data_IF_379650875615
#
_entry.id   IF_379650875615
#
_cell.length_a   1.000
_cell.length_b   1.000
_cell.length_c   1.000
_cell.angle_alpha   90.00
_cell.angle_beta   90.00
_cell.angle_gamma   90.00
#
_symmetry.space_group_name_H-M   'P 1'
#
loop_
_entity.id
_entity.type
_entity.pdbx_description
1 polymer ?
#
# COMPACT_ATOMS: atom_id res chain seq x y z
N UNK A 1 10.32 -0.88 -15.15
CA UNK A 1 11.39 -1.17 -14.44
C UNK A 1 10.93 -0.08 -12.62
N UNK A 2 10.42 -0.91 -11.69
CA UNK A 2 10.11 -0.28 -10.43
C UNK A 2 11.34 1.00 -10.03
N UNK A 3 11.33 2.16 -9.40
CA UNK A 3 12.34 2.84 -9.36
C UNK A 3 12.71 2.60 -7.81
N UNK A 4 14.08 3.04 -6.87
CA UNK A 4 14.20 2.89 -5.72
C UNK A 4 13.29 3.71 -5.04
N UNK A 5 12.99 5.26 -5.52
CA UNK A 5 12.01 5.99 -4.95
C UNK A 5 9.90 5.30 -4.89
N UNK A 6 9.58 4.53 -5.95
CA UNK A 6 8.63 3.83 -6.14
C UNK A 6 8.54 2.75 -5.04
N UNK A 7 10.16 2.25 -4.74
CA UNK A 7 10.15 0.88 -3.85
C UNK A 7 9.84 1.69 -2.16
N UNK A 8 10.48 2.86 -1.78
CA UNK A 8 10.63 3.46 -0.89
C UNK A 8 9.10 3.57 -0.81
N UNK A 9 8.26 4.20 -1.56
CA UNK A 9 6.63 4.65 -1.38
C UNK A 9 6.30 3.83 -1.26
N UNK A 10 6.11 2.69 -1.79
CA UNK A 10 5.37 1.49 -1.66
C UNK A 10 5.48 0.26 -0.26
N UNK A 11 6.48 0.82 0.65
CA UNK A 11 6.93 0.23 1.71
C UNK A 11 6.80 1.01 2.78
N UNK A 12 6.59 2.57 2.71
CA UNK A 12 6.01 3.16 3.53
C UNK A 12 4.72 3.27 3.54
N UNK A 13 4.00 3.32 2.49
CA UNK A 13 2.82 3.11 2.54
C UNK A 13 2.18 1.48 2.93
N UNK A 14 2.77 0.67 2.83
CA UNK A 14 2.65 -0.69 3.34
C UNK A 14 2.74 -0.82 4.93
N UNK A 15 3.71 -0.09 6.02
CA UNK A 15 4.29 0.25 7.14
C UNK A 15 3.01 1.07 7.76
N UNK A 16 2.30 2.20 7.04
CA UNK A 16 0.97 2.99 7.30
C UNK A 16 -0.54 2.08 7.27
N UNK A 17 -0.11 1.27 6.56
CA UNK A 17 -1.60 0.30 6.47
C UNK A 17 -1.39 -1.10 7.54
N UNK A 18 -0.19 -1.15 7.41
CA UNK A 18 0.17 -2.29 8.82
C UNK A 18 -0.03 -1.76 10.55
N UNK A 19 0.02 -0.21 10.44
CA UNK A 19 0.00 0.25 12.22
C UNK A 19 -1.66 0.46 11.95
N UNK A 20 -2.24 1.41 10.80
CA UNK A 20 -3.62 1.22 10.84
C UNK A 20 -4.64 0.08 11.46
N UNK A 21 -3.95 -1.21 10.63
CA UNK A 21 -4.61 -2.36 11.33
C UNK A 21 -4.38 -2.97 12.15
N UNK A 22 -2.92 -2.82 13.22
CA UNK A 22 -2.96 -2.71 14.61
C UNK A 22 -3.84 -1.62 15.48
N UNK A 23 -3.95 -0.94 14.77
CA UNK A 23 -4.76 0.51 15.81
C UNK A 23 -6.40 -0.28 15.65
N UNK A 24 -7.47 -1.19 14.46
CA UNK A 24 -8.58 -1.19 14.33
C UNK A 24 -9.06 -2.15 14.86
N UNK A 25 -10.27 -2.33 15.50
CA UNK A 25 -11.28 -2.83 16.29
C UNK A 25 -11.80 -3.93 15.77
N UNK A 26 -12.09 -3.05 14.37
CA UNK A 26 -13.42 -4.03 13.61
C UNK A 26 -12.03 -4.80 13.03
N UNK A 27 -12.56 -5.76 13.19
CA UNK A 27 -11.99 -7.16 11.91
C UNK A 27 -11.96 -7.16 10.99
N UNK A 28 -12.90 -6.60 10.22
CA UNK A 28 -13.38 -6.67 8.74
C UNK A 28 -12.42 -4.91 8.10
N UNK A 29 -12.08 -3.93 9.45
CA UNK A 29 -11.13 -2.75 8.73
C UNK A 29 -9.41 -3.09 8.99
N UNK A 30 -9.90 -3.96 10.03
CA UNK A 30 -7.85 -4.85 10.16
C UNK A 30 -7.83 -5.66 8.94
N UNK A 31 -8.88 -6.39 8.16
CA UNK A 31 -8.23 -7.39 7.24
C UNK A 31 -8.56 -6.57 6.00
N UNK A 32 -8.91 -5.56 6.07
CA UNK A 32 -9.30 -4.37 4.25
C UNK A 32 -7.11 -3.56 4.47
N UNK A 33 -7.33 -3.10 5.43
CA UNK A 33 -5.57 -2.62 6.13
C UNK A 33 -4.79 -3.73 5.69
N UNK A 34 -4.79 -4.79 6.17
CA UNK A 34 -3.84 -6.04 5.80
C UNK A 34 -3.88 -6.11 3.98
N UNK A 35 -4.86 -6.56 3.66
CA UNK A 35 -5.02 -6.32 1.94
C UNK A 35 -4.23 -5.12 1.43
N UNK A 36 -4.37 -4.30 1.45
CA UNK A 36 -3.75 -2.75 1.32
C UNK A 36 -1.89 -3.04 1.62
N UNK A 37 -1.90 -3.35 2.69
CA UNK A 37 -0.45 -3.50 3.00
C UNK A 37 0.56 -5.10 2.20
N UNK A 38 -0.04 -5.82 1.96
CA UNK A 38 -0.14 -6.85 0.81
C UNK A 38 0.64 -6.39 -0.46
N UNK A 39 -0.94 -5.57 -1.34
CA UNK A 39 -0.89 -4.83 -2.86
C UNK A 39 0.56 -4.26 -2.74
N UNK A 40 0.83 -3.21 -1.93
CA UNK A 40 1.65 -2.38 -1.78
C UNK A 40 3.19 -3.33 -1.65
N UNK A 41 3.17 -4.02 -0.58
CA UNK A 41 4.68 -4.82 -0.89
C UNK A 41 4.71 -6.14 -2.21
N UNK A 42 3.72 -6.63 -2.72
CA UNK A 42 3.57 -6.88 -3.78
C UNK A 42 4.36 -5.55 -4.90
N UNK A 43 3.69 -4.82 -5.06
CA UNK A 43 4.50 -3.91 -5.46
C UNK A 43 5.53 -3.32 -5.67
N UNK A 44 5.74 -3.09 -4.24
CA UNK A 44 7.53 -2.68 -3.66
C UNK A 44 8.54 -4.09 -4.48
N UNK A 45 7.90 -5.19 -4.21
CA UNK A 45 8.70 -6.32 -4.92
C UNK A 45 8.42 -6.78 -6.23
N UNK A 46 7.58 -5.95 -7.32
CA UNK A 46 7.59 -6.18 -8.33
C UNK A 46 7.19 -7.54 -8.80
N UNK A 47 6.40 -8.03 -7.98
CA UNK A 47 5.48 -9.25 -8.19
C UNK A 47 3.99 -9.24 -8.93
N UNK A 48 3.80 -7.92 -8.89
CA UNK A 48 2.22 -7.31 -9.47
C UNK A 48 2.90 -5.74 -10.15
N UNK A 49 3.26 -5.93 -11.29
CA UNK A 49 3.41 -4.81 -12.29
C UNK A 49 1.85 -3.90 -12.35
N UNK A 50 1.18 -3.90 -11.54
CA UNK A 50 0.24 -2.96 -11.38
C UNK A 50 0.27 -1.84 -10.09
N UNK A 51 0.58 -0.38 -10.51
CA UNK A 51 0.56 0.25 -9.71
C UNK A 51 -0.99 0.18 -9.07
N UNK A 52 -0.95 0.46 -7.67
CA UNK A 52 -1.60 0.99 -7.26
C UNK A 52 -2.40 2.04 -7.09
N UNK A 53 -3.44 2.95 -7.41
CA UNK A 53 -3.63 3.87 -8.33
C UNK A 53 -3.12 4.94 -6.83
N UNK A 54 -2.28 5.69 -7.04
CA UNK A 54 -1.91 6.85 -6.50
C UNK A 54 -2.84 7.69 -6.17
N UNK A 55 -3.64 7.92 -4.66
CA UNK A 55 -4.59 9.02 -4.69
C UNK A 55 -4.23 10.26 -4.80
N UNK A 56 -3.21 10.66 -5.05
CA UNK A 56 -2.81 11.99 -4.78
C UNK A 56 -3.01 11.81 -6.83
N UNK A 57 -2.81 11.22 -7.60
CA UNK A 57 -2.79 11.60 -9.17
C UNK A 57 -4.31 11.93 -9.44
N UNK A 58 -5.38 10.70 -8.74
CA UNK A 58 -7.13 11.29 -8.98
C UNK A 58 -7.19 12.41 -8.22
N UNK A 59 -6.37 13.59 -7.66
CA UNK A 59 -6.89 14.96 -7.51
C UNK A 59 -6.45 15.59 -8.03
N UNK A 60 -5.39 15.68 -9.12
CA UNK A 60 -5.39 16.86 -10.28
C UNK A 60 -5.76 16.33 -11.06
N UNK A 61 -6.72 15.83 -11.83
CA UNK A 61 -7.03 15.78 -12.78
C UNK A 61 -8.87 16.50 -13.03
#
# INVERSE_FOLDING_TARGET
>A
MITDKDRLYFQTRAEAELKLAAEAEDPAVCQAHYAMATEYLEAAHGAHMRLPPDPQRLRRG
#
